data_IF_717993306772
#
_entry.id   IF_717993306772
#
_cell.length_a   1.000
_cell.length_b   1.000
_cell.length_c   1.000
_cell.angle_alpha   90.00
_cell.angle_beta   90.00
_cell.angle_gamma   90.00
#
_symmetry.space_group_name_H-M   'P 1'
#
loop_
_entity.id
_entity.type
_entity.pdbx_description
1 polymer ?
#
# COMPACT_ATOMS: atom_id res chain seq x y z
N UNK A 1 49.55 21.82 1.84
CA UNK A 1 49.26 20.76 2.59
C UNK A 1 47.78 20.16 2.70
N UNK A 2 48.14 19.37 1.72
CA UNK A 2 47.64 17.69 2.92
C UNK A 2 46.70 17.84 3.56
N UNK A 3 45.49 17.15 3.02
CA UNK A 3 45.37 15.51 2.60
C UNK A 3 43.76 14.76 2.58
N UNK A 4 43.07 14.88 1.27
CA UNK A 4 43.06 13.16 1.05
C UNK A 4 42.40 12.35 1.82
N UNK A 5 41.14 12.07 2.22
CA UNK A 5 40.69 10.89 2.29
C UNK A 5 39.31 10.79 1.43
N UNK A 6 39.09 10.07 0.17
CA UNK A 6 39.26 8.74 0.14
C UNK A 6 37.59 8.35 0.34
N UNK A 7 37.02 8.19 -1.05
CA UNK A 7 35.97 7.72 -1.20
C UNK A 7 35.94 5.71 -0.76
N UNK A 8 34.58 6.16 -0.19
CA UNK A 8 34.32 4.69 0.20
C UNK A 8 32.97 4.11 -0.61
N UNK A 9 33.05 3.84 -1.75
CA UNK A 9 32.40 2.82 -2.64
C UNK A 9 31.76 1.71 -1.91
N UNK A 10 30.98 1.80 -0.76
CA UNK A 10 30.31 0.21 -0.67
C UNK A 10 29.46 -0.64 -2.13
N UNK A 11 30.40 -1.74 -2.76
CA UNK A 11 29.08 -1.92 -3.94
C UNK A 11 28.66 -3.30 -2.94
N UNK A 12 27.43 -3.30 -2.70
CA UNK A 12 26.86 -4.67 -2.19
C UNK A 12 26.99 -5.33 -3.57
N UNK A 13 27.76 -6.36 -3.09
CA UNK A 13 27.40 -7.61 -4.33
C UNK A 13 26.70 -8.16 -4.94
N UNK A 14 26.20 -8.62 -6.15
CA UNK A 14 25.04 -8.91 -6.52
C UNK A 14 25.21 -10.12 -6.44
N UNK A 15 23.89 -10.46 -5.62
CA UNK A 15 23.38 -12.00 -5.40
C UNK A 15 22.97 -12.54 -6.98
N UNK A 16 23.91 -13.65 -6.97
CA UNK A 16 23.32 -14.45 -8.66
C UNK A 16 22.26 -15.35 -7.83
N UNK A 17 21.30 -15.58 -8.30
CA UNK A 17 20.28 -16.84 -7.90
C UNK A 17 20.00 -17.35 -8.85
N UNK A 18 21.14 -18.48 -9.29
CA UNK A 18 21.33 -19.30 -9.97
C UNK A 18 21.16 -21.05 -9.64
N UNK A 19 19.73 -21.76 -10.14
CA UNK A 19 19.13 -22.74 -10.44
C UNK A 19 18.34 -23.44 -9.58
N UNK A 20 17.80 -24.14 -9.82
CA UNK A 20 17.29 -25.36 -8.96
C UNK A 20 15.96 -25.47 -8.75
N UNK A 21 15.37 -25.82 -9.73
CA UNK A 21 13.74 -26.97 -9.40
C UNK A 21 13.36 -27.54 -7.94
N UNK A 22 12.79 -27.13 -7.37
CA UNK A 22 12.59 -28.27 -6.37
C UNK A 22 10.61 -29.20 -6.49
N UNK A 23 10.63 -30.40 -7.02
CA UNK A 23 9.51 -31.16 -6.70
C UNK A 23 8.48 -30.98 -5.39
N UNK A 24 7.12 -30.64 -5.80
CA UNK A 24 6.33 -30.98 -4.67
C UNK A 24 5.25 -31.85 -5.03
N UNK A 25 4.38 -32.86 -4.20
CA UNK A 25 3.99 -34.07 -4.94
C UNK A 25 2.90 -34.62 -4.89
N UNK A 26 2.75 -35.91 -6.04
CA UNK A 26 1.52 -36.83 -6.24
C UNK A 26 0.50 -36.71 -6.07
N UNK A 27 -0.52 -36.52 -7.14
CA UNK A 27 -1.46 -37.58 -7.21
C UNK A 27 -1.84 -37.57 -8.96
N UNK A 28 -1.51 -38.91 -9.21
CA UNK A 28 -2.17 -39.02 -10.62
C UNK A 28 -3.65 -38.85 -11.02
N UNK A 29 -4.17 -37.98 -11.78
CA UNK A 29 -5.54 -37.99 -12.32
C UNK A 29 -5.15 -37.77 -14.20
N UNK A 30 -4.62 -38.71 -15.03
CA UNK A 30 -4.99 -38.15 -16.25
C UNK A 30 -5.83 -37.89 -16.88
N UNK A 31 -6.02 -36.59 -17.23
CA UNK A 31 -6.95 -36.23 -18.10
C UNK A 31 -6.38 -34.52 -19.06
N UNK A 32 -5.79 -34.65 -20.21
CA UNK A 32 -4.61 -33.54 -20.84
C UNK A 32 -5.71 -32.70 -21.59
N UNK A 33 -4.93 -31.55 -20.88
CA UNK A 33 -5.65 -30.38 -21.74
C UNK A 33 -4.47 -29.58 -22.56
N UNK A 34 -4.54 -29.22 -23.76
CA UNK A 34 -4.61 -28.44 -24.76
C UNK A 34 -3.60 -26.96 -24.07
N UNK A 35 -2.42 -27.20 -23.89
CA UNK A 35 -1.68 -25.91 -23.65
C UNK A 35 -1.44 -24.69 -24.94
N UNK A 36 -2.50 -23.72 -24.85
CA UNK A 36 -2.02 -22.71 -25.61
C UNK A 36 -0.78 -21.87 -25.02
N UNK A 37 0.04 -21.93 -26.14
CA UNK A 37 1.32 -21.21 -25.61
C UNK A 37 1.14 -19.61 -24.99
N UNK A 38 1.04 -19.34 -24.42
CA UNK A 38 0.96 -17.79 -24.08
C UNK A 38 2.51 -17.69 -24.31
N UNK A 39 2.80 -16.15 -25.03
CA UNK A 39 3.65 -15.31 -25.20
C UNK A 39 4.83 -14.47 -23.87
N UNK A 40 5.61 -14.93 -23.63
CA UNK A 40 5.87 -14.29 -22.24
C UNK A 40 5.88 -13.07 -22.85
N UNK A 41 5.13 -11.84 -21.16
CA UNK A 41 4.55 -10.55 -21.90
C UNK A 41 6.19 -10.04 -21.44
N UNK A 42 6.91 -9.70 -21.47
CA UNK A 42 8.28 -8.56 -20.88
C UNK A 42 7.44 -7.78 -20.64
N UNK A 43 7.38 -7.76 -18.93
CA UNK A 43 7.65 -6.23 -18.73
C UNK A 43 8.36 -5.14 -19.03
N UNK A 44 7.87 -4.10 -19.68
CA UNK A 44 8.41 -3.12 -20.57
C UNK A 44 8.93 -2.14 -18.79
N UNK A 45 10.17 -1.98 -18.48
CA UNK A 45 9.88 -1.04 -17.54
C UNK A 45 10.12 0.46 -18.20
N UNK A 46 8.68 1.23 -18.36
CA UNK A 46 8.88 2.34 -19.03
C UNK A 46 9.55 3.34 -18.59
N UNK A 47 9.95 4.10 -19.35
CA UNK A 47 10.66 5.18 -18.72
C UNK A 47 10.13 5.92 -17.90
N UNK A 48 10.99 7.14 -17.24
CA UNK A 48 10.66 7.51 -16.14
C UNK A 48 10.38 8.50 -16.75
N UNK A 49 8.74 8.74 -16.49
CA UNK A 49 7.78 9.99 -16.65
C UNK A 49 8.43 11.15 -16.79
N UNK A 50 8.48 11.89 -18.18
CA UNK A 50 9.12 13.67 -17.56
C UNK A 50 8.11 14.45 -17.39
N UNK A 51 8.94 14.95 -16.24
CA UNK A 51 8.06 15.58 -15.19
C UNK A 51 8.06 17.38 -16.18
N UNK A 52 8.71 17.39 -16.88
CA UNK A 52 8.40 18.89 -17.34
C UNK A 52 7.51 18.98 -18.00
N UNK A 53 7.20 18.03 -18.80
CA UNK A 53 5.43 17.55 -19.76
C UNK A 53 4.45 17.42 -18.31
N UNK A 54 4.55 16.49 -17.63
CA UNK A 54 3.68 16.26 -16.25
C UNK A 54 3.28 17.78 -15.69
N UNK A 55 4.34 18.61 -14.93
CA UNK A 55 4.26 19.43 -14.63
C UNK A 55 4.75 20.77 -15.02
N UNK A 56 4.34 21.18 -15.99
CA UNK A 56 4.79 22.29 -17.28
C UNK A 56 4.88 23.63 -16.43
N UNK A 57 4.04 24.08 -15.40
CA UNK A 57 4.08 25.20 -14.34
C UNK A 57 4.25 25.01 -12.95
N UNK A 58 5.08 23.44 -12.78
CA UNK A 58 5.45 23.36 -11.33
C UNK A 58 3.69 22.98 -10.53
N UNK A 59 4.03 22.59 -9.58
CA UNK A 59 3.07 22.25 -9.04
C UNK A 59 2.82 23.69 -8.04
N UNK A 60 1.75 23.65 -7.80
CA UNK A 60 0.96 25.06 -7.59
C UNK A 60 0.57 24.78 -5.97
N UNK A 61 1.31 25.74 -5.42
CA UNK A 61 0.79 25.71 -3.59
C UNK A 61 1.77 24.44 -3.24
N UNK A 62 1.25 24.32 -1.69
CA UNK A 62 2.80 23.73 -0.36
C UNK A 62 1.93 22.67 -0.90
N UNK A 63 1.99 21.46 -0.37
CA UNK A 63 1.35 20.28 -0.16
C UNK A 63 0.96 20.63 1.35
N UNK A 64 -0.27 20.37 1.50
CA UNK A 64 -1.23 20.47 2.82
C UNK A 64 -0.82 19.37 3.61
N UNK A 65 -0.57 19.62 5.03
CA UNK A 65 -0.36 19.02 6.36
C UNK A 65 -1.33 18.71 7.60
N UNK A 66 -1.84 17.97 8.03
CA UNK A 66 -2.79 17.91 8.75
C UNK A 66 -2.22 16.97 10.32
N UNK A 67 -1.80 17.97 11.47
CA UNK A 67 -1.18 17.74 12.63
C UNK A 67 -2.59 16.17 13.36
N UNK A 68 -2.33 15.15 13.44
CA UNK A 68 -3.28 14.34 14.23
C UNK A 68 -2.97 14.62 15.83
N UNK A 69 -4.37 14.56 16.43
CA UNK A 69 -4.12 14.15 17.97
C UNK A 69 -3.86 12.53 18.34
N UNK A 70 -3.71 12.23 19.85
CA UNK A 70 -3.54 11.19 20.19
C UNK A 70 -4.87 9.87 19.93
N UNK A 71 -6.00 10.68 19.65
CA UNK A 71 -6.66 9.55 19.75
C UNK A 71 -6.92 9.20 18.02
N UNK A 72 -6.76 10.36 17.24
CA UNK A 72 -6.80 10.12 15.56
C UNK A 72 -5.23 9.56 15.09
N UNK A 73 -4.44 9.75 16.23
CA UNK A 73 -3.32 8.75 16.12
C UNK A 73 -3.27 7.40 16.19
N UNK A 74 -3.77 7.02 16.83
CA UNK A 74 -4.85 5.84 17.67
C UNK A 74 -5.39 4.72 16.68
N UNK A 75 -6.26 5.50 16.47
CA UNK A 75 -7.56 5.52 15.15
C UNK A 75 -6.64 4.93 14.04
N UNK A 76 -5.64 5.75 13.36
CA UNK A 76 -4.82 5.20 12.34
C UNK A 76 -4.10 4.22 12.94
N UNK A 77 -3.29 3.60 13.55
CA UNK A 77 -3.16 2.43 14.18
C UNK A 77 -3.36 1.74 14.37
N UNK A 78 -5.04 1.45 14.59
CA UNK A 78 -5.50 0.83 14.24
C UNK A 78 -6.01 -0.29 13.21
N UNK A 79 -6.20 1.09 12.43
CA UNK A 79 -6.63 0.67 10.93
C UNK A 79 -5.53 -0.38 10.26
N UNK A 80 -4.07 0.38 10.50
CA UNK A 80 -3.40 -0.61 9.73
C UNK A 80 -2.94 -1.80 11.05
N UNK A 81 -3.35 -1.81 11.72
CA UNK A 81 -3.62 -2.95 12.45
C UNK A 81 -4.26 -4.06 12.20
N UNK A 82 -5.59 -3.46 11.83
CA UNK A 82 -6.63 -4.62 11.19
C UNK A 82 -6.64 -4.73 9.56
N UNK A 83 -5.58 -4.06 8.87
CA UNK A 83 -5.27 -4.10 7.78
C UNK A 83 -4.36 -5.44 7.45
N UNK A 84 -3.16 -5.43 8.40
CA UNK A 84 -2.29 -6.58 8.45
C UNK A 84 -2.67 -7.49 9.50
N UNK A 85 -3.82 -7.35 9.59
CA UNK A 85 -4.41 -8.58 10.78
C UNK A 85 -5.28 -9.78 9.04
N UNK A 86 -5.93 -8.88 8.43
CA UNK A 86 -6.65 -9.10 7.29
C UNK A 86 -5.66 -9.83 5.97
N UNK A 87 -4.44 -9.61 5.86
CA UNK A 87 -3.41 -10.04 4.88
C UNK A 87 -3.50 -9.08 4.07
N UNK A 88 -4.10 -7.99 3.97
CA UNK A 88 -3.90 -6.93 2.97
C UNK A 88 -2.94 -6.16 2.36
N UNK A 89 -2.86 -5.85 1.11
CA UNK A 89 -1.62 -5.52 1.22
C UNK A 89 -1.56 -3.57 1.60
N UNK A 90 -0.57 -3.18 1.57
CA UNK A 90 -0.04 -1.84 2.79
C UNK A 90 -0.91 -0.43 1.80
N UNK A 91 -1.45 -0.62 0.40
CA UNK A 91 -2.26 0.62 0.02
C UNK A 91 -3.54 0.00 0.16
N UNK A 92 -4.10 -0.63 0.79
CA UNK A 92 -5.68 -0.87 1.54
C UNK A 92 -5.68 -0.10 2.84
N UNK A 93 -4.40 -0.13 3.24
CA UNK A 93 -4.39 0.50 4.50
C UNK A 93 -4.36 1.94 4.45
N UNK A 94 -3.69 2.47 3.61
CA UNK A 94 -3.81 4.28 2.92
C UNK A 94 -4.76 4.75 2.30
N UNK A 95 -5.91 3.48 1.65
CA UNK A 95 -7.19 3.91 1.87
C UNK A 95 -8.13 3.93 2.24
N UNK A 96 -7.69 2.91 3.41
CA UNK A 96 -8.89 2.94 4.51
C UNK A 96 -8.40 4.37 5.45
N UNK A 97 -7.40 4.81 5.91
CA UNK A 97 -7.02 6.10 6.46
C UNK A 97 -7.47 7.17 5.84
N UNK A 98 -7.07 7.25 4.16
CA UNK A 98 -7.84 8.46 3.17
C UNK A 98 -9.81 8.15 3.81
N UNK A 99 -10.56 7.12 3.93
CA UNK A 99 -11.48 7.31 3.45
C UNK A 99 -12.21 7.55 4.84
N UNK A 100 -11.81 7.46 6.09
CA UNK A 100 -11.98 7.28 7.33
C UNK A 100 -11.40 8.98 7.63
N UNK A 101 -10.52 9.67 7.08
CA UNK A 101 -10.39 10.65 7.01
C UNK A 101 -11.63 11.91 6.50
N UNK A 102 -11.79 11.52 5.46
CA UNK A 102 -12.76 11.93 4.67
C UNK A 102 -14.36 11.93 4.99
N UNK A 103 -14.40 10.76 5.78
CA UNK A 103 -16.05 10.42 6.47
C UNK A 103 -16.31 10.69 8.12
N UNK A 104 -14.82 11.18 8.93
CA UNK A 104 -14.64 10.89 10.06
C UNK A 104 -13.65 12.41 10.93
N UNK A 105 -13.04 12.70 10.30
CA UNK A 105 -11.76 13.04 10.40
C UNK A 105 -10.44 12.26 11.24
N UNK A 106 -10.92 11.12 10.66
CA UNK A 106 -9.71 9.77 11.83
C UNK A 106 -11.04 10.11 13.26
N UNK A 107 -12.23 10.58 13.49
CA UNK A 107 -12.51 10.33 14.78
C UNK A 107 -13.29 9.36 14.61
N UNK A 108 -13.88 8.42 16.73
CA UNK A 108 -14.52 7.38 16.36
C UNK A 108 -15.79 7.80 17.00
N UNK A 109 -16.60 7.97 15.57
CA UNK A 109 -18.07 8.26 16.32
C UNK A 109 -19.16 7.73 17.10
N UNK A 110 -19.26 7.61 18.23
CA UNK A 110 -19.77 6.23 19.42
C UNK A 110 -21.50 6.17 18.60
N UNK A 111 -21.79 4.47 19.16
CA UNK A 111 -23.05 4.93 19.25
C UNK A 111 -24.04 5.23 20.38
N UNK A 112 -24.94 6.20 19.98
CA UNK A 112 -25.74 6.80 21.33
C UNK A 112 -26.91 5.73 21.61
N UNK A 113 -27.02 4.55 21.56
CA UNK A 113 -28.29 3.88 21.70
C UNK A 113 -29.22 4.31 21.09
N UNK A 114 -30.35 3.98 21.53
CA UNK A 114 -31.32 3.89 21.00
C UNK A 114 -31.62 5.42 20.49
N UNK A 115 -31.03 6.29 21.06
CA UNK A 115 -31.30 7.59 20.87
C UNK A 115 -30.47 8.00 19.33
N UNK A 116 -29.38 7.28 18.97
CA UNK A 116 -28.87 6.96 17.28
C UNK A 116 -29.42 6.34 16.60
N UNK A 117 -30.97 6.90 16.30
CA UNK A 117 -31.89 6.90 15.34
C UNK A 117 -31.21 7.09 13.70
N UNK A 118 -31.08 5.96 12.85
CA UNK A 118 -30.64 6.42 11.80
C UNK A 118 -29.40 6.89 11.22
N UNK A 119 -28.96 7.22 12.24
CA UNK A 119 -27.34 7.97 12.13
C UNK A 119 -26.39 7.15 11.85
N UNK A 120 -25.26 7.80 11.19
CA UNK A 120 -23.56 6.72 11.00
C UNK A 120 -23.03 6.73 12.04
N UNK A 121 -22.46 5.75 11.69
CA UNK A 121 -21.39 5.60 13.18
C UNK A 121 -19.76 5.16 12.88
N UNK A 122 -19.17 4.97 13.93
CA UNK A 122 -17.83 5.11 13.84
C UNK A 122 -16.53 5.82 13.02
N UNK A 123 -15.71 5.24 12.79
CA UNK A 123 -14.85 5.83 11.27
C UNK A 123 -14.90 5.43 10.24
N UNK A 124 -15.41 5.17 9.65
CA UNK A 124 -16.13 4.87 8.59
C UNK A 124 -17.56 5.34 7.78
N UNK A 125 -18.43 6.05 8.63
CA UNK A 125 -19.70 6.28 9.17
C UNK A 125 -21.07 5.09 8.35
N UNK A 126 -20.39 4.27 9.05
CA UNK A 126 -21.50 2.81 8.41
C UNK A 126 -23.03 3.14 9.09
N UNK A 127 -23.44 2.50 8.14
CA UNK A 127 -25.57 3.30 8.29
C UNK A 127 -25.37 1.11 8.59
N UNK A 128 -25.69 0.98 10.21
CA UNK A 128 -26.01 -0.25 9.88
C UNK A 128 -27.61 -0.79 9.37
N UNK A 129 -27.97 -1.35 8.53
CA UNK A 129 -29.74 -1.41 7.64
C UNK A 129 -30.02 -2.83 8.51
#
# INVERSE_FOLDING_TARGET
MNTMLRKTVLGVAGLAFTGGVFAGPIAAHADAPTAAAGKPVAAVQADKPDMGKLIPHGVQGAQSKITLNDEQTGNVKAIIAATKKAGLPERAAVISIATSLQESKLENLGHLGDANDHDSLGLFQQRPS
#
